data_IF_364242789666
#
_entry.id   IF_364242789666
#
_cell.length_a   1.000
_cell.length_b   1.000
_cell.length_c   1.000
_cell.angle_alpha   90.00
_cell.angle_beta   90.00
_cell.angle_gamma   90.00
#
_symmetry.space_group_name_H-M   'P 1'
#
loop_
_entity.id
_entity.type
_entity.pdbx_description
1 polymer ?
#
# COMPACT_ATOMS: atom_id res chain seq x y z
N UNK A 1 15.74 4.40 -2.36
CA UNK A 1 17.16 4.37 -1.70
C UNK A 1 18.72 3.90 -2.03
N UNK A 2 18.79 4.96 -2.54
CA UNK A 2 20.57 4.76 -2.94
C UNK A 2 21.62 4.73 -1.64
N UNK A 3 23.13 4.26 -1.64
CA UNK A 3 23.37 4.38 -0.51
C UNK A 3 23.69 5.65 -0.35
N UNK A 4 23.07 6.63 -0.76
CA UNK A 4 22.84 8.69 -0.26
C UNK A 4 21.84 8.69 0.87
N UNK A 5 21.02 7.26 1.22
CA UNK A 5 19.76 7.95 2.21
C UNK A 5 20.05 6.66 3.39
N UNK A 6 20.80 6.55 3.85
CA UNK A 6 21.70 6.12 4.87
C UNK A 6 21.83 7.22 6.04
N UNK A 7 21.11 6.82 7.07
CA UNK A 7 20.90 7.58 8.37
C UNK A 7 22.09 7.43 9.46
N UNK A 8 22.32 8.46 10.04
CA UNK A 8 23.63 8.63 10.93
C UNK A 8 23.81 7.44 12.05
N UNK A 9 22.83 6.97 12.55
CA UNK A 9 22.42 5.59 13.49
C UNK A 9 22.78 3.83 12.74
N UNK A 10 22.66 4.28 11.29
CA UNK A 10 23.08 3.22 10.19
C UNK A 10 24.29 2.94 9.77
N UNK A 11 24.75 4.36 9.62
CA UNK A 11 25.92 4.76 9.03
C UNK A 11 26.86 4.33 10.87
N UNK A 12 26.74 4.32 11.76
CA UNK A 12 27.78 3.82 12.90
C UNK A 12 27.93 2.68 13.00
N UNK A 13 27.64 1.51 12.12
CA UNK A 13 27.93 0.37 12.06
C UNK A 13 29.53 0.10 11.43
N UNK A 14 30.46 -0.86 11.56
CA UNK A 14 31.14 -1.22 11.60
C UNK A 14 31.13 -1.66 9.90
N UNK A 15 30.45 -2.69 9.71
CA UNK A 15 29.93 -2.87 8.11
C UNK A 15 28.30 -3.13 8.35
N UNK A 16 28.12 -3.12 6.60
CA UNK A 16 26.31 -3.21 6.35
C UNK A 16 25.98 -3.66 5.12
N UNK A 17 25.48 -4.80 5.70
CA UNK A 17 25.35 -5.90 4.29
C UNK A 17 23.41 -5.26 4.01
N UNK A 18 23.55 -5.09 2.42
CA UNK A 18 22.28 -4.75 2.03
C UNK A 18 21.73 -6.16 1.03
N UNK A 19 19.92 -6.78 1.40
CA UNK A 19 19.82 -7.48 0.64
C UNK A 19 19.07 -7.28 -0.39
N UNK A 20 18.53 -6.01 -0.25
CA UNK A 20 17.59 -4.98 -1.46
C UNK A 20 18.28 -3.67 -2.07
N UNK A 21 19.80 -3.86 -2.61
CA UNK A 21 20.36 -2.66 -3.06
C UNK A 21 19.72 -2.01 -3.85
N UNK A 22 19.37 -0.91 -3.99
CA UNK A 22 19.12 0.42 -4.86
C UNK A 22 17.34 -0.18 -5.22
N UNK A 23 16.36 -0.82 -4.46
CA UNK A 23 15.21 -0.74 -4.85
C UNK A 23 14.34 0.11 -3.80
N UNK A 24 13.82 1.13 -5.00
CA UNK A 24 12.71 2.12 -4.45
C UNK A 24 11.57 1.24 -3.73
N UNK A 25 11.55 1.48 -2.58
CA UNK A 25 10.19 1.24 -1.88
C UNK A 25 8.58 2.08 -2.94
N UNK A 26 7.57 0.80 -2.76
CA UNK A 26 6.85 1.02 -3.87
C UNK A 26 5.33 2.38 -2.96
N UNK A 27 5.50 3.19 -3.99
CA UNK A 27 4.65 3.96 -2.78
C UNK A 27 2.90 3.49 -2.41
N UNK A 28 2.33 2.29 -2.90
CA UNK A 28 1.11 2.03 -2.75
C UNK A 28 0.98 0.47 -3.24
N UNK A 29 0.79 -0.74 -2.58
CA UNK A 29 0.62 -1.87 -3.06
C UNK A 29 -0.93 -2.34 -2.62
N UNK A 30 -1.63 -2.66 -3.69
CA UNK A 30 -3.01 -3.04 -3.56
C UNK A 30 -3.04 -4.72 -2.61
N UNK A 31 -3.52 -4.80 -1.39
CA UNK A 31 -3.05 -6.19 -1.32
C UNK A 31 -5.02 -7.06 -1.13
N UNK A 32 -4.62 -7.76 -2.23
CA UNK A 32 -5.65 -8.30 -3.30
C UNK A 32 -5.80 -9.87 -3.08
N UNK A 33 -5.00 -10.74 -2.31
CA UNK A 33 -4.98 -12.12 -2.05
C UNK A 33 -5.26 -11.81 -0.65
N UNK A 34 -6.32 -13.51 -0.52
CA UNK A 34 -6.61 -13.90 0.94
C UNK A 34 -5.26 -14.19 1.92
N UNK A 35 -3.92 -14.46 1.47
CA UNK A 35 -3.28 -14.79 2.10
C UNK A 35 -2.40 -13.41 3.03
N UNK A 36 -2.52 -12.59 2.06
CA UNK A 36 -1.73 -10.79 2.58
C UNK A 36 -2.51 -10.54 3.34
N UNK A 37 -4.01 -10.43 3.15
CA UNK A 37 -5.14 -10.05 3.80
C UNK A 37 -5.23 -10.50 5.55
N UNK A 38 -5.15 -11.94 5.32
CA UNK A 38 -4.93 -13.03 6.51
C UNK A 38 -3.50 -12.38 7.17
N UNK A 39 -2.50 -11.49 6.51
CA UNK A 39 -1.82 -11.24 7.36
C UNK A 39 -1.39 -10.08 8.15
N UNK A 40 -2.60 -9.21 7.63
CA UNK A 40 -2.85 -8.07 8.30
C UNK A 40 -4.38 -8.25 9.27
N UNK A 41 -5.18 -8.97 9.23
CA UNK A 41 -5.99 -9.34 10.32
C UNK A 41 -5.81 -9.34 11.77
N UNK A 42 -4.01 -9.76 11.96
CA UNK A 42 -3.25 -9.94 13.33
C UNK A 42 -2.78 -8.80 13.61
N UNK A 43 -3.55 -8.33 14.67
CA UNK A 43 -3.14 -7.38 15.85
C UNK A 43 -1.43 -7.18 15.64
N UNK A 44 -0.96 -7.60 16.32
CA UNK A 44 0.73 -8.02 16.23
C UNK A 44 1.17 -7.81 14.91
N UNK A 45 0.81 -8.57 13.91
CA UNK A 45 1.29 -7.97 12.37
C UNK A 45 1.35 -6.48 12.15
N UNK A 46 -0.10 -5.77 12.21
CA UNK A 46 -0.75 -4.55 12.19
C UNK A 46 0.13 -3.81 13.21
N UNK A 47 0.07 -3.84 13.75
CA UNK A 47 1.20 -2.91 14.92
C UNK A 47 2.79 -3.18 13.97
N UNK A 48 3.47 -4.03 13.84
CA UNK A 48 4.89 -4.23 13.14
C UNK A 48 4.55 -3.31 11.88
N UNK A 49 3.50 -3.44 10.84
CA UNK A 49 3.34 -2.55 9.86
C UNK A 49 3.12 -1.18 10.30
N UNK A 50 2.65 -1.02 11.01
CA UNK A 50 2.29 0.61 11.24
C UNK A 50 3.39 1.56 12.42
N UNK A 51 4.29 0.44 13.19
CA UNK A 51 5.63 0.48 13.06
C UNK A 51 6.56 1.42 12.41
N UNK A 52 6.56 0.36 11.70
CA UNK A 52 7.58 0.73 10.53
C UNK A 52 7.11 1.61 9.65
N UNK A 53 5.91 2.01 9.27
CA UNK A 53 5.48 3.25 9.26
C UNK A 53 5.99 4.37 9.52
N UNK A 54 5.77 4.82 10.54
CA UNK A 54 5.71 5.65 11.79
C UNK A 54 7.21 6.07 11.36
N UNK A 55 8.60 4.45 11.50
CA UNK A 55 9.25 5.20 11.49
C UNK A 55 10.03 5.75 12.47
N UNK A 56 11.44 6.01 12.76
CA UNK A 56 12.56 6.59 13.84
C UNK A 56 12.67 7.71 13.83
N UNK A 57 13.00 8.98 14.98
CA UNK A 57 13.77 10.13 14.36
C UNK A 57 15.42 9.50 13.99
N UNK A 58 16.04 10.46 13.13
CA UNK A 58 17.15 9.97 13.25
C UNK A 58 17.65 11.21 12.34
N UNK A 59 18.82 11.45 12.34
CA UNK A 59 19.73 12.50 11.20
C UNK A 59 20.28 12.13 10.07
N UNK A 60 20.38 12.48 9.04
CA UNK A 60 20.89 12.26 8.05
C UNK A 60 22.16 13.33 7.73
N UNK A 61 23.54 13.21 8.06
CA UNK A 61 24.69 14.30 7.82
C UNK A 61 24.96 13.99 6.38
N UNK A 62 25.06 15.48 5.82
CA UNK A 62 25.76 15.33 4.36
C UNK A 62 27.19 16.02 4.67
N UNK A 63 28.19 15.81 3.92
CA UNK A 63 29.46 16.48 4.01
C UNK A 63 30.17 16.70 2.11
N UNK A 64 30.44 18.19 2.04
CA UNK A 64 30.26 18.40 0.76
C UNK A 64 31.41 19.42 1.06
N UNK A 65 32.52 19.52 -0.19
CA UNK A 65 33.74 20.44 0.15
C UNK A 65 33.07 21.53 -1.20
N UNK A 66 33.26 22.59 -0.74
CA UNK A 66 33.11 23.67 -1.92
C UNK A 66 34.25 23.52 -2.83
N UNK A 67 33.94 23.84 -3.79
CA UNK A 67 34.98 23.98 -5.44
C UNK A 67 35.18 25.02 -5.77
N UNK A 68 35.16 26.33 -4.70
CA UNK A 68 35.50 27.74 -4.68
C UNK A 68 36.62 28.13 -3.79
N UNK A 69 35.66 27.75 -2.33
CA UNK A 69 36.41 28.51 -1.35
C UNK A 69 37.03 27.11 -0.86
N UNK A 70 36.97 25.87 -1.05
CA UNK A 70 37.83 24.78 -0.08
C UNK A 70 37.43 24.86 0.99
N UNK A 71 36.07 24.93 1.08
CA UNK A 71 35.42 24.92 2.82
C UNK A 71 34.86 23.74 2.62
N UNK A 72 34.81 22.89 3.81
CA UNK A 72 33.97 21.83 4.03
C UNK A 72 32.30 21.78 4.67
N UNK A 73 31.53 22.36 3.74
CA UNK A 73 30.13 22.30 4.59
C UNK A 73 29.24 21.14 4.87
N UNK A 74 29.33 21.21 6.03
CA UNK A 74 28.82 20.17 6.85
C UNK A 74 27.38 20.61 7.16
N UNK A 75 25.89 19.15 6.46
CA UNK A 75 24.75 19.85 6.46
C UNK A 75 24.25 18.49 7.40
N UNK A 76 23.41 18.50 8.80
CA UNK A 76 22.92 17.83 9.36
C UNK A 76 21.25 18.03 9.13
N UNK A 77 20.55 17.05 8.95
CA UNK A 77 19.04 17.39 8.69
C UNK A 77 18.71 16.42 9.77
N UNK A 78 17.35 16.78 10.14
CA UNK A 78 16.25 15.36 10.72
C UNK A 78 15.44 14.54 9.68
N UNK A 79 15.32 13.56 9.90
CA UNK A 79 14.70 12.55 9.13
C UNK A 79 14.54 11.55 9.51
N UNK A 80 12.54 10.63 9.32
CA UNK A 80 12.52 9.69 9.29
C UNK A 80 12.97 8.73 8.97
N UNK A 81 13.57 7.68 9.84
CA UNK A 81 14.17 6.25 9.26
C UNK A 81 12.88 5.27 9.17
N UNK A 82 12.81 5.18 8.16
CA UNK A 82 11.55 3.13 8.47
C UNK A 82 12.40 2.03 8.09
N UNK A 83 13.73 2.70 8.35
CA UNK A 83 14.26 1.03 8.33
C UNK A 83 14.82 0.70 9.76
N UNK A 84 14.00 -0.56 10.66
CA UNK A 84 14.06 -0.79 12.43
C UNK A 84 14.70 -2.26 12.36
N UNK A 85 15.15 -2.11 13.34
CA UNK A 85 15.53 -3.40 13.92
C UNK A 85 14.49 -4.14 15.25
N UNK A 86 14.91 -5.26 15.44
CA UNK A 86 13.28 -5.77 16.45
C UNK A 86 13.27 -4.98 17.57
N UNK A 87 14.68 -4.67 18.07
CA UNK A 87 14.70 -4.02 19.26
C UNK A 87 13.85 -2.45 19.16
N UNK A 88 14.08 -1.79 17.91
CA UNK A 88 13.62 -0.13 17.60
C UNK A 88 12.24 -0.28 17.62
N UNK A 89 11.53 -1.77 17.19
CA UNK A 89 10.07 -1.84 16.76
C UNK A 89 9.48 -1.90 18.22
N UNK A 90 9.78 -3.07 18.64
CA UNK A 90 9.25 -2.64 19.78
C UNK A 90 9.49 -1.90 21.03
N UNK A 91 10.26 -1.21 20.95
CA UNK A 91 10.11 0.64 21.88
C UNK A 91 9.70 1.12 21.29
N UNK A 92 9.65 1.71 19.77
CA UNK A 92 8.20 2.19 19.45
C UNK A 92 6.75 1.85 19.71
N UNK A 93 6.94 0.57 19.37
CA UNK A 93 5.23 0.25 20.12
C UNK A 93 4.87 0.96 21.48
N UNK A 94 5.96 0.86 22.37
CA UNK A 94 5.51 1.34 23.93
C UNK A 94 5.91 2.76 23.58
N UNK A 95 5.74 3.50 22.85
CA UNK A 95 5.73 4.76 22.92
C UNK A 95 4.76 5.29 22.25
N UNK A 96 3.87 5.01 21.33
CA UNK A 96 3.11 5.57 20.95
C UNK A 96 1.29 4.66 21.34
N UNK A 97 0.79 5.30 21.95
CA UNK A 97 -0.62 5.28 22.31
C UNK A 97 -1.61 4.56 21.29
N UNK A 98 -1.44 4.44 19.75
CA UNK A 98 -2.47 4.45 19.00
C UNK A 98 -1.57 2.97 18.00
N UNK A 99 -0.68 2.24 19.20
CA UNK A 99 0.01 1.02 18.35
C UNK A 99 -0.26 0.14 19.66
N UNK A 100 -0.70 -1.03 19.38
CA UNK A 100 -0.58 -1.83 20.10
C UNK A 100 1.14 -2.51 20.63
N UNK A 101 0.97 -2.68 22.64
CA UNK A 101 2.38 -2.55 22.65
C UNK A 101 2.76 -4.51 22.64
N UNK A 102 3.90 -4.40 21.59
CA UNK A 102 4.21 -5.83 21.41
C UNK A 102 5.62 -6.15 21.68
N UNK A 103 5.69 -7.35 22.14
CA UNK A 103 7.28 -7.81 22.64
C UNK A 103 8.12 -8.70 21.69
N UNK A 104 9.26 -8.98 21.66
CA UNK A 104 10.41 -9.22 20.95
C UNK A 104 10.01 -10.47 20.24
N UNK A 105 9.49 -11.36 21.44
CA UNK A 105 9.14 -12.57 20.87
C UNK A 105 7.75 -12.67 19.97
N UNK A 106 6.67 -11.83 19.97
CA UNK A 106 6.01 -11.88 19.19
C UNK A 106 6.59 -11.33 17.74
N UNK A 107 7.54 -9.96 17.64
CA UNK A 107 8.21 -9.74 16.54
C UNK A 107 8.54 -10.82 15.82
N UNK A 108 9.41 -11.60 16.12
CA UNK A 108 9.99 -12.28 16.01
C UNK A 108 9.43 -13.36 14.90
N UNK A 109 8.06 -14.17 15.92
CA UNK A 109 7.19 -14.31 15.25
C UNK A 109 6.68 -14.02 14.30
N UNK A 110 6.35 -13.05 13.82
CA UNK A 110 5.41 -12.15 13.29
C UNK A 110 6.12 -11.63 11.98
N UNK A 111 7.35 -11.81 11.90
CA UNK A 111 8.14 -10.91 10.81
C UNK A 111 8.08 -11.75 9.52
N UNK A 112 8.57 -13.18 10.28
CA UNK A 112 9.09 -14.44 8.68
C UNK A 112 7.36 -14.23 7.87
N UNK A 113 6.47 -14.10 8.89
CA UNK A 113 5.04 -14.41 7.99
C UNK A 113 4.93 -13.01 7.14
N UNK A 114 5.19 -11.98 7.56
CA UNK A 114 5.23 -10.76 6.84
C UNK A 114 6.21 -10.67 5.63
N UNK A 115 7.35 -11.20 5.89
CA UNK A 115 8.31 -11.48 4.80
C UNK A 115 7.42 -12.41 3.42
N UNK A 116 7.04 -13.86 4.15
CA UNK A 116 5.92 -14.43 3.26
C UNK A 116 5.50 -13.52 2.14
N UNK A 117 4.03 -12.81 3.20
CA UNK A 117 3.54 -12.02 2.23
C UNK A 117 4.04 -10.97 1.79
N UNK A 118 4.89 -10.98 1.24
CA UNK A 118 5.56 -9.29 1.21
C UNK A 118 5.50 -8.11 1.04
N UNK A 119 4.91 -7.80 2.69
CA UNK A 119 4.46 -6.72 3.22
C UNK A 119 5.64 -5.94 3.80
N UNK A 120 7.24 -6.55 4.14
CA UNK A 120 7.95 -6.60 5.17
C UNK A 120 9.22 -7.48 4.47
N UNK A 121 10.37 -6.70 4.89
CA UNK A 121 11.66 -7.20 4.07
C UNK A 121 12.59 -7.02 4.75
N UNK A 122 13.78 -8.06 5.32
CA UNK A 122 14.83 -7.83 5.77
C UNK A 122 15.99 -6.94 4.99
N UNK A 123 16.03 -5.96 5.13
CA UNK A 123 16.81 -4.91 4.16
C UNK A 123 18.32 -4.74 4.17
N UNK A 124 18.76 -4.84 5.63
CA UNK A 124 20.10 -4.85 5.55
C UNK A 124 20.32 -5.37 7.07
N UNK A 125 21.72 -6.21 7.43
CA UNK A 125 22.10 -6.68 7.93
C UNK A 125 23.42 -5.60 8.37
N UNK A 126 23.49 -5.03 10.24
CA UNK A 126 24.50 -4.07 10.37
C UNK A 126 25.17 -4.96 11.72
N UNK A 127 26.56 -4.82 11.47
CA UNK A 127 27.54 -5.22 12.48
C UNK A 127 28.34 -4.47 12.81
N UNK A 128 28.25 -4.12 14.59
CA UNK A 128 28.74 -3.51 15.30
C UNK A 128 29.59 -3.76 16.41
N UNK A 129 30.99 -4.31 16.86
CA UNK A 129 31.97 -5.21 17.24
C UNK A 129 31.28 -6.93 16.70
N UNK A 130 31.40 -7.48 17.99
CA UNK A 130 30.69 -8.85 17.88
C UNK A 130 28.68 -8.82 17.71
N UNK A 131 28.60 -8.02 17.59
CA UNK A 131 27.08 -8.22 17.46
C UNK A 131 26.22 -7.51 16.05
N UNK A 132 25.52 -8.64 15.81
CA UNK A 132 25.03 -8.85 14.39
C UNK A 132 23.30 -8.21 14.54
N UNK A 133 22.56 -6.81 13.77
CA UNK A 133 21.25 -6.86 14.05
C UNK A 133 20.74 -6.78 12.20
N UNK A 134 19.95 -6.77 12.67
CA UNK A 134 18.33 -7.11 11.69
C UNK A 134 17.80 -5.88 11.55
N UNK A 135 17.80 -5.18 10.16
CA UNK A 135 17.19 -4.13 9.97
C UNK A 135 15.84 -4.45 9.25
N UNK A 136 14.20 -4.04 9.08
CA UNK A 136 13.58 -4.78 8.54
C UNK A 136 12.95 -3.02 8.13
N UNK A 137 12.08 -3.45 6.35
CA UNK A 137 11.65 -1.95 6.13
C UNK A 137 10.13 -2.64 5.61
N UNK A 138 8.89 -2.07 5.35
CA UNK A 138 7.97 -2.09 4.43
C UNK A 138 8.30 -2.33 3.34
N UNK A 139 7.80 -2.86 2.44
CA UNK A 139 7.74 -3.50 0.81
C UNK A 139 7.07 -1.95 0.09
N UNK A 140 6.17 -1.20 0.59
CA UNK A 140 5.66 0.00 0.11
C UNK A 140 5.55 1.09 1.09
N UNK A 141 4.97 2.50 1.16
CA UNK A 141 4.35 2.97 2.00
C UNK A 141 2.95 2.99 2.56
N UNK A 142 2.40 2.86 1.30
CA UNK A 142 1.17 2.59 1.83
C UNK A 142 0.69 0.89 1.96
N UNK A 143 -0.30 0.12 2.46
CA UNK A 143 -1.12 -0.73 2.09
C UNK A 143 -2.51 -0.52 1.84
N UNK A 144 -3.61 -0.53 0.59
CA UNK A 144 -5.04 -1.06 0.18
C UNK A 144 -5.35 -2.32 0.10
N UNK A 145 -6.02 -2.47 1.68
CA UNK A 145 -7.00 -3.73 1.46
C UNK A 145 -7.54 -3.97 0.12
N UNK A 146 -7.53 -4.11 -0.90
CA UNK A 146 -8.43 -3.96 -1.72
C UNK A 146 -9.58 -5.24 -1.64
N UNK A 147 -10.46 -5.80 -0.48
CA UNK A 147 -11.35 -7.07 -0.71
C UNK A 147 -12.14 -6.54 -2.10
N UNK A 148 -12.74 -7.89 -3.22
CA UNK A 148 -13.52 -7.55 -4.07
C UNK A 148 -12.81 -7.36 -5.61
N UNK A 149 -13.32 -6.40 -6.23
CA UNK A 149 -13.34 -6.45 -7.69
C UNK A 149 -12.03 -5.87 -8.14
N UNK A 150 -11.12 -5.65 -7.51
CA UNK A 150 -9.79 -4.49 -7.46
C UNK A 150 -8.61 -5.72 -7.96
N UNK A 151 -9.24 -6.65 -7.00
CA UNK A 151 -7.87 -8.24 -6.88
C UNK A 151 -8.30 -8.99 -8.38
N UNK A 152 -9.56 -9.17 -8.77
CA UNK A 152 -9.72 -10.36 -10.22
C UNK A 152 -8.38 -10.22 -11.11
N UNK A 153 -7.74 -11.26 -11.37
CA UNK A 153 -7.47 -11.38 -12.94
C UNK A 153 -8.56 -11.18 -13.55
N UNK A 154 -7.93 -11.03 -15.30
CA UNK A 154 -8.79 -10.84 -16.42
C UNK A 154 -9.81 -11.80 -16.75
N UNK A 155 -10.07 -13.00 -15.44
CA UNK A 155 -10.76 -14.13 -16.25
C UNK A 155 -11.60 -13.82 -14.61
N UNK A 156 -11.64 -13.31 -13.63
CA UNK A 156 -12.24 -13.21 -12.35
C UNK A 156 -13.38 -12.01 -13.09
N UNK A 157 -12.36 -10.91 -13.55
CA UNK A 157 -13.39 -10.11 -13.94
C UNK A 157 -14.43 -10.17 -14.63
N UNK A 158 -13.98 -10.87 -15.69
CA UNK A 158 -14.97 -11.63 -16.79
C UNK A 158 -16.64 -12.71 -15.85
N UNK A 159 -15.96 -13.63 -15.46
CA UNK A 159 -17.16 -14.02 -14.33
C UNK A 159 -17.90 -13.35 -13.75
N UNK A 160 -17.55 -12.33 -12.78
CA UNK A 160 -18.11 -11.39 -12.10
C UNK A 160 -19.32 -10.55 -12.97
N UNK A 161 -19.04 -10.37 -14.30
CA UNK A 161 -19.71 -9.31 -15.21
C UNK A 161 -20.47 -9.97 -15.29
N UNK A 162 -20.46 -11.62 -16.01
CA UNK A 162 -21.42 -12.40 -16.21
C UNK A 162 -22.49 -12.71 -15.22
N UNK A 163 -22.09 -12.98 -13.94
CA UNK A 163 -22.86 -13.15 -12.16
C UNK A 163 -23.55 -11.82 -12.86
N UNK A 164 -22.90 -10.91 -12.66
CA UNK A 164 -24.25 -9.59 -12.37
C UNK A 164 -25.15 -9.65 -13.42
N UNK A 165 -24.89 -9.71 -14.66
CA UNK A 165 -26.11 -9.53 -15.64
C UNK A 165 -27.34 -11.09 -15.18
N UNK A 166 -26.94 -11.91 -14.99
CA UNK A 166 -27.12 -12.80 -14.57
C UNK A 166 -28.12 -12.79 -13.13
N UNK A 167 -27.23 -12.14 -12.15
CA UNK A 167 -28.44 -11.29 -11.04
C UNK A 167 -29.23 -10.26 -11.39
N UNK A 168 -28.67 -9.66 -12.12
CA UNK A 168 -29.70 -8.51 -12.29
C UNK A 168 -31.34 -8.68 -12.85
N UNK A 169 -31.02 -10.16 -13.93
CA UNK A 169 -32.28 -10.92 -14.20
C UNK A 169 -33.07 -11.73 -13.00
N UNK A 170 -32.38 -12.81 -12.56
CA UNK A 170 -32.43 -13.49 -11.73
C UNK A 170 -33.09 -12.88 -10.44
N UNK A 171 -32.56 -11.45 -9.91
CA UNK A 171 -32.70 -11.19 -8.35
C UNK A 171 -33.85 -10.21 -8.93
N UNK A 172 -33.51 -9.39 -9.65
CA UNK A 172 -34.04 -8.03 -10.08
C UNK A 172 -35.08 -8.14 -10.97
N UNK A 173 -35.32 -8.92 -11.97
CA UNK A 173 -36.14 -9.40 -13.00
C UNK A 173 -35.73 -7.96 -14.54
N UNK A 174 -34.82 -8.25 -14.24
CA UNK A 174 -33.88 -7.08 -15.08
C UNK A 174 -33.91 -8.07 -16.51
N UNK A 175 -34.53 -8.32 -17.50
CA UNK A 175 -34.27 -8.74 -18.58
C UNK A 175 -33.98 -8.24 -19.88
N UNK A 176 -32.69 -8.69 -19.97
CA UNK A 176 -31.75 -8.46 -21.49
C UNK A 176 -31.56 -9.20 -22.37
N UNK A 177 -32.12 -8.39 -24.02
CA UNK A 177 -31.75 -8.97 -24.87
C UNK A 177 -29.70 -9.53 -24.84
N UNK A 178 -29.77 -10.30 -26.00
CA UNK A 178 -28.48 -10.98 -25.98
C UNK A 178 -27.32 -9.43 -26.53
N UNK A 179 -27.92 -8.50 -27.31
CA UNK A 179 -27.48 -7.40 -27.77
C UNK A 179 -27.29 -6.43 -26.75
N UNK A 180 -28.61 -6.03 -25.69
CA UNK A 180 -28.69 -5.22 -24.54
C UNK A 180 -27.33 -5.68 -23.28
N UNK A 181 -27.45 -6.91 -23.23
CA UNK A 181 -26.25 -7.56 -22.51
C UNK A 181 -24.95 -7.16 -22.97
N UNK A 182 -24.27 -7.89 -24.19
CA UNK A 182 -23.16 -7.33 -24.33
C UNK A 182 -23.31 -5.47 -24.44
N UNK A 183 -23.88 -4.66 -24.77
CA UNK A 183 -24.02 -3.12 -24.32
C UNK A 183 -23.66 -2.75 -22.95
N UNK A 184 -24.35 -3.40 -22.19
CA UNK A 184 -24.38 -3.53 -20.78
C UNK A 184 -22.87 -3.75 -20.56
N UNK A 185 -22.13 -5.30 -20.43
CA UNK A 185 -20.98 -5.55 -20.27
C UNK A 185 -20.03 -4.53 -20.79
N UNK A 186 -19.92 -4.12 -22.45
CA UNK A 186 -19.17 -3.28 -22.85
C UNK A 186 -19.07 -2.06 -22.19
N UNK A 187 -20.14 -1.22 -21.63
CA UNK A 187 -20.09 -0.13 -20.43
C UNK A 187 -20.07 -0.17 -19.35
N UNK A 188 -20.40 -1.68 -18.79
CA UNK A 188 -20.04 -1.72 -17.05
C UNK A 188 -17.93 -1.98 -17.47
N UNK A 189 -17.56 -2.38 -18.47
CA UNK A 189 -15.97 -2.46 -18.73
C UNK A 189 -15.26 -1.53 -18.78
N UNK A 190 -15.91 -0.02 -19.47
CA UNK A 190 -15.43 0.51 -19.84
C UNK A 190 -15.39 2.08 -18.46
N UNK A 191 -16.80 1.75 -17.57
CA UNK A 191 -16.49 2.54 -16.10
C UNK A 191 -15.52 1.81 -15.68
N UNK A 192 -15.14 0.76 -15.67
CA UNK A 192 -13.94 0.13 -14.57
C UNK A 192 -12.61 0.46 -15.17
N UNK A 193 -12.37 0.80 -16.46
CA UNK A 193 -11.22 1.51 -17.12
C UNK A 193 -11.39 2.93 -16.00
N UNK A 194 -12.46 3.77 -16.17
CA UNK A 194 -12.26 4.65 -15.72
C UNK A 194 -11.91 4.90 -14.49
N UNK A 195 -12.53 4.01 -13.53
CA UNK A 195 -12.35 4.04 -11.98
C UNK A 195 -11.21 3.61 -11.53
N UNK A 196 -10.37 2.57 -12.54
CA UNK A 196 -9.34 1.97 -12.39
C UNK A 196 -8.02 3.60 -12.47
N UNK A 197 -8.09 4.30 -13.18
CA UNK A 197 -7.72 5.18 -13.58
C UNK A 197 -7.73 6.35 -12.29
N UNK A 198 -8.59 6.60 -11.89
CA UNK A 198 -9.46 7.05 -10.39
C UNK A 198 -8.66 6.52 -9.10
N UNK A 199 -8.39 4.95 -8.95
CA UNK A 199 -7.86 4.65 -7.80
C UNK A 199 -6.44 4.72 -8.51
N UNK A 200 -5.89 4.92 -9.02
CA UNK A 200 -4.21 4.86 -9.47
C UNK A 200 -4.21 6.42 -8.89
N UNK A 201 -5.22 7.61 -9.15
CA UNK A 201 -4.57 8.77 -9.20
C UNK A 201 -5.33 9.43 -7.37
N UNK A 202 -5.86 8.70 -6.93
CA UNK A 202 -6.49 8.88 -5.29
C UNK A 202 -5.64 8.17 -4.20
N UNK A 203 -5.22 6.60 -4.98
CA UNK A 203 -3.75 6.11 -4.20
C UNK A 203 -2.74 6.81 -3.93
N UNK A 204 -2.37 8.05 -5.02
CA UNK A 204 -1.12 8.39 -4.91
C UNK A 204 -1.56 9.73 -3.54
N UNK A 205 -2.48 9.75 -3.17
CA UNK A 205 -2.77 11.01 -2.29
C UNK A 205 -3.47 10.71 -0.65
N UNK A 206 -2.75 8.66 -0.97
CA UNK A 206 -3.13 8.42 0.67
C UNK A 206 -1.51 8.26 1.33
N UNK A 207 -1.76 8.89 2.52
CA UNK A 207 -0.82 9.26 3.37
C UNK A 207 -0.85 7.85 4.61
N UNK A 208 -1.50 7.15 4.27
CA UNK A 208 -1.66 6.26 5.41
C UNK A 208 -1.49 4.49 4.93
N UNK A 209 -2.09 4.04 5.54
CA UNK A 209 -2.56 2.70 5.56
C UNK A 209 -4.28 2.42 5.47
N UNK A 210 -4.33 1.67 4.34
CA UNK A 210 -6.17 1.94 4.80
C UNK A 210 -6.79 0.51 4.73
N UNK A 211 -6.63 0.08 6.12
CA UNK A 211 -7.07 -0.80 6.63
C UNK A 211 -8.61 -0.77 7.20
N UNK A 212 -9.15 -0.09 7.49
CA UNK A 212 -10.28 0.62 8.47
C UNK A 212 -11.33 1.25 7.11
N UNK A 213 -12.61 0.33 7.57
CA UNK A 213 -13.57 0.79 6.54
C UNK A 213 -14.44 1.98 6.67
N UNK A 214 -13.76 3.42 7.35
CA UNK A 214 -14.61 4.32 7.10
C UNK A 214 -13.07 5.04 6.46
N UNK A 215 -11.69 4.42 6.42
CA UNK A 215 -10.82 4.77 5.47
C UNK A 215 -11.28 4.43 3.88
N UNK A 216 -11.38 3.02 3.80
CA UNK A 216 -11.98 2.35 2.41
C UNK A 216 -13.35 3.09 1.76
N UNK A 217 -14.10 3.89 3.31
CA UNK A 217 -15.33 4.59 2.49
C UNK A 217 -14.87 5.64 1.81
N UNK A 218 -13.90 6.88 2.54
CA UNK A 218 -13.78 7.63 1.75
C UNK A 218 -12.73 7.78 1.16
N UNK A 219 -11.99 6.66 0.40
CA UNK A 219 -11.05 6.12 -0.54
C UNK A 219 -12.37 5.83 -1.56
N UNK A 220 -13.25 4.98 -1.69
CA UNK A 220 -14.44 5.09 -2.36
C UNK A 220 -14.77 6.31 -2.83
N UNK A 221 -15.46 7.13 -1.85
CA UNK A 221 -15.87 8.52 -1.92
C UNK A 221 -14.85 9.11 -3.16
N UNK A 222 -13.76 9.58 -2.66
CA UNK A 222 -12.95 10.53 -3.49
C UNK A 222 -12.50 9.97 -4.93
N UNK A 223 -12.33 8.49 -4.72
CA UNK A 223 -12.62 8.04 -6.43
C UNK A 223 -13.72 8.63 -7.30
N UNK A 224 -14.82 8.35 -6.87
CA UNK A 224 -15.71 8.41 -7.10
C UNK A 224 -15.92 9.86 -7.60
N UNK A 225 -15.63 10.90 -6.90
CA UNK A 225 -15.12 12.63 -6.64
C UNK A 225 -14.43 12.94 -8.03
N UNK A 226 -13.01 12.17 -8.46
CA UNK A 226 -11.96 12.17 -8.89
C UNK A 226 -12.40 12.51 -10.58
N UNK A 227 -13.56 10.36 -10.72
CA UNK A 227 -13.84 10.20 -11.53
C UNK A 227 -15.04 11.06 -12.36
N UNK A 228 -15.74 11.64 -11.51
CA UNK A 228 -16.87 12.59 -12.14
C UNK A 228 -16.43 13.79 -13.08
N UNK A 229 -15.15 13.72 -13.50
CA UNK A 229 -14.38 14.71 -14.24
C UNK A 229 -14.61 14.05 -15.57
N UNK A 230 -14.21 13.50 -15.66
CA UNK A 230 -14.72 12.53 -16.82
C UNK A 230 -16.18 12.11 -17.29
N UNK A 231 -16.17 13.27 -18.43
CA UNK A 231 -17.52 13.00 -18.98
C UNK A 231 -18.09 12.18 -19.69
N UNK A 232 -17.23 11.02 -19.69
CA UNK A 232 -17.40 9.97 -20.65
C UNK A 232 -18.43 8.81 -19.74
N UNK A 233 -17.54 9.04 -18.24
CA UNK A 233 -18.19 8.17 -17.00
C UNK A 233 -20.05 8.82 -17.32
N UNK A 234 -20.56 10.10 -17.01
CA UNK A 234 -21.80 9.76 -17.18
C UNK A 234 -22.37 9.94 -18.19
N UNK A 235 -21.93 9.80 -19.30
CA UNK A 235 -22.22 9.31 -20.11
C UNK A 235 -22.68 7.77 -20.08
N UNK A 236 -21.69 6.82 -19.62
CA UNK A 236 -21.84 5.57 -19.16
C UNK A 236 -22.70 5.18 -18.31
N UNK A 237 -22.97 6.16 -17.45
CA UNK A 237 -24.26 5.89 -15.99
C UNK A 237 -25.31 6.08 -16.83
N UNK A 238 -25.77 6.91 -17.64
CA UNK A 238 -27.24 7.76 -18.19
C UNK A 238 -27.09 6.51 -19.42
N UNK A 239 -26.42 5.89 -20.21
CA UNK A 239 -26.44 4.63 -20.66
C UNK A 239 -27.25 3.08 -20.45
N UNK A 240 -26.07 2.74 -18.91
CA UNK A 240 -26.40 2.38 -18.37
C UNK A 240 -28.00 2.15 -17.80
N UNK A 241 -28.09 3.18 -16.72
CA UNK A 241 -29.29 3.64 -16.76
C UNK A 241 -30.79 3.10 -17.34
N UNK A 242 -30.66 4.11 -18.87
CA UNK A 242 -31.70 3.71 -20.06
C UNK A 242 -31.91 1.74 -20.13
N UNK A 243 -30.30 1.21 -20.52
CA UNK A 243 -30.99 -0.32 -20.83
C UNK A 243 -31.06 -0.77 -19.44
N UNK A 244 -30.63 -0.55 -18.32
CA UNK A 244 -31.49 -1.29 -17.19
C UNK A 244 -32.81 -0.61 -16.73
N UNK A 245 -33.02 0.58 -16.76
CA UNK A 245 -34.37 0.91 -16.78
C UNK A 245 -35.23 1.11 -17.77
N UNK A 246 -35.19 0.83 -19.00
CA UNK A 246 -35.95 0.84 -20.04
C UNK A 246 -37.40 0.73 -20.34
N UNK A 247 -37.76 0.14 -19.29
CA UNK A 247 -38.93 -0.69 -18.96
C UNK A 247 -39.79 0.11 -17.63
N UNK A 248 -39.51 0.77 -16.66
CA UNK A 248 -40.74 1.34 -15.81
C UNK A 248 -41.09 2.81 -16.06
#
# INVERSE_FOLDING_TARGET
MSEEEITDSLKSADEIEFYEKGKTQRELIFVTDDSTMQALDDPVRLAIVTVLRKGVADTLTTERIDEKTGDKIIRQREVQRHVLSVVEIVKMSHEHEDIEEISKNQVYHHLPKLEEAGLVVKYCTARTGKRTTDYYRRTAKGFVIASGYLAADKKAREKKLDLLIERLDKVFGVEFTEERAKEVERLIREEWEIEARGRSHVANMIRGDVVDNDVLDLYGYLVDLWTFKDERLLEIKQRLRSLIFSET
#
